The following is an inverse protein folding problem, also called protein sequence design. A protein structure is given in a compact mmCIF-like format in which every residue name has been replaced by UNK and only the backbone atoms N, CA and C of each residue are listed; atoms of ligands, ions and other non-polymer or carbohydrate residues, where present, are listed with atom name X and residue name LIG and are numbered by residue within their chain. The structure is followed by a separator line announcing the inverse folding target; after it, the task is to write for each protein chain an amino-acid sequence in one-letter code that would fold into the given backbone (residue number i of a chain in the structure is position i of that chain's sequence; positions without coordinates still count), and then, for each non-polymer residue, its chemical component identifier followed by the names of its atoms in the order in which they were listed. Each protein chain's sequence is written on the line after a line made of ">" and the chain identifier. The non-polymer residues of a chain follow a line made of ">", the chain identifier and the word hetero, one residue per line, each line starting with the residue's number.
data_IF_638604499663
#
_entry.id   IF_638604499663
#
_cell.length_a   1.000
_cell.length_b   1.000
_cell.length_c   1.000
_cell.angle_alpha   90.00
_cell.angle_beta   90.00
_cell.angle_gamma   90.00
#
_symmetry.space_group_name_H-M   'P 1'
#
loop_
_entity.id
_entity.type
_entity.pdbx_description
1 polymer ?
#
# COMPACT_ATOMS: atom_id res chain seq x y z
N UNK A 1 -6.30 1.33 13.55
CA UNK A 1 -6.28 1.39 11.62
C UNK A 1 -5.64 -0.02 11.36
N UNK A 2 -6.32 -0.32 9.89
CA UNK A 2 -6.02 -1.63 9.88
C UNK A 2 -5.23 -1.36 7.97
N UNK A 3 -4.03 -1.59 7.85
CA UNK A 3 -3.67 -0.99 6.70
C UNK A 3 -2.49 -2.65 5.65
N UNK A 4 -3.18 -2.79 4.51
CA UNK A 4 -2.29 -4.06 3.30
C UNK A 4 -1.98 -3.43 2.47
N UNK A 5 -1.24 -4.10 1.90
CA UNK A 5 -0.12 -4.09 0.97
C UNK A 5 -0.15 -5.23 0.15
N UNK A 6 -0.95 -5.40 -1.15
CA UNK A 6 -0.72 -6.41 -1.57
C UNK A 6 0.19 -6.45 -2.92
N UNK A 7 1.29 -6.77 -2.98
CA UNK A 7 1.93 -6.95 -3.72
C UNK A 7 2.55 -8.06 -4.97
N UNK A 8 2.70 -7.57 -6.25
CA UNK A 8 3.70 -8.71 -6.86
C UNK A 8 4.36 -9.49 -6.53
N UNK A 9 5.06 -10.31 -6.48
CA UNK A 9 5.95 -10.96 -6.03
C UNK A 9 7.13 -11.73 -6.89
N UNK A 10 6.42 -11.97 -7.71
CA UNK A 10 7.28 -12.07 -8.99
C UNK A 10 8.25 -10.92 -9.87
N UNK A 11 7.23 -10.02 -10.02
CA UNK A 11 8.23 -8.35 -10.71
C UNK A 11 8.52 -8.19 -8.75
N UNK A 12 9.45 -7.74 -9.01
CA UNK A 12 10.36 -6.80 -7.91
C UNK A 12 9.43 -5.46 -7.37
N UNK A 13 8.82 -5.88 -7.10
CA UNK A 13 7.67 -4.95 -5.96
C UNK A 13 7.88 -4.89 -4.84
N UNK A 14 8.64 -5.63 -3.98
CA UNK A 14 8.59 -5.65 -2.65
C UNK A 14 9.37 -4.72 -2.04
N UNK A 15 10.35 -4.15 -2.66
CA UNK A 15 10.94 -2.97 -2.46
C UNK A 15 10.30 -1.80 -1.97
N UNK A 16 8.99 -2.07 -3.34
CA UNK A 16 8.08 -0.66 -3.43
C UNK A 16 7.23 -1.08 -1.80
N UNK A 17 6.66 -2.01 -1.99
CA UNK A 17 5.60 -2.47 -0.65
C UNK A 17 6.39 -2.25 0.74
N UNK A 18 7.85 -2.51 0.81
CA UNK A 18 8.02 -2.18 1.96
C UNK A 18 8.58 -0.84 2.05
N UNK A 19 8.84 -0.06 1.25
CA UNK A 19 8.96 1.16 1.43
C UNK A 19 8.09 2.18 2.03
N UNK A 20 6.85 1.75 1.38
CA UNK A 20 5.43 2.58 1.67
C UNK A 20 5.07 2.01 3.19
N UNK A 21 5.14 0.96 3.45
CA UNK A 21 4.64 0.37 5.29
C UNK A 21 5.90 0.76 6.05
N UNK A 22 7.32 1.38 5.83
CA UNK A 22 8.25 2.13 6.47
C UNK A 22 7.91 3.54 6.82
N UNK A 23 6.98 4.10 5.23
CA UNK A 23 6.96 5.45 5.46
C UNK A 23 5.51 5.71 6.59
N UNK A 24 4.75 4.46 6.48
CA UNK A 24 3.85 4.73 7.15
C UNK A 24 4.02 4.35 8.62
N UNK A 25 4.80 3.49 8.78
CA UNK A 25 5.64 3.45 10.12
C UNK A 25 6.08 4.63 10.67
N UNK A 26 6.73 5.18 10.23
CA UNK A 26 7.31 6.36 10.75
C UNK A 26 6.81 7.68 10.70
N UNK A 27 5.78 7.97 9.91
CA UNK A 27 4.65 8.84 10.05
C UNK A 27 3.39 8.49 11.23
N UNK A 28 2.67 7.38 11.15
CA UNK A 28 1.77 7.19 11.62
C UNK A 28 2.04 5.79 12.68
N UNK A 29 3.25 4.95 12.72
CA UNK A 29 2.82 3.81 13.59
C UNK A 29 2.19 2.56 13.42
N UNK A 30 2.23 2.92 11.80
CA UNK A 30 0.94 1.68 11.87
C UNK A 30 2.42 0.79 11.23
N UNK A 31 1.49 -0.55 11.35
CA UNK A 31 2.50 -1.82 10.93
C UNK A 31 1.72 -2.30 9.71
N UNK A 32 2.05 -1.81 8.49
CA UNK A 32 0.90 -2.61 7.60
C UNK A 32 1.35 -4.26 7.21
N UNK A 33 0.21 -4.62 6.59
CA UNK A 33 0.72 -6.13 6.29
C UNK A 33 1.29 -6.20 5.21
N UNK A 34 1.51 -6.85 4.87
CA UNK A 34 2.66 -7.26 3.41
C UNK A 34 1.59 -8.68 2.98
N UNK A 35 1.34 -8.32 1.97
CA UNK A 35 0.70 -9.57 1.32
C UNK A 35 1.30 -9.98 -0.02
N UNK A 36 1.57 -10.80 -0.21
CA UNK A 36 3.11 -11.20 -1.20
C UNK A 36 1.44 -12.03 -2.94
N UNK A 37 1.48 -11.84 -3.71
CA UNK A 37 0.69 -11.97 -4.41
C UNK A 37 1.49 -12.43 -6.27
N UNK A 38 0.05 -12.30 -7.10
CA UNK A 38 0.82 -12.38 -8.25
C UNK A 38 0.11 -11.22 -9.32
N UNK A 39 0.65 -11.50 -10.95
CA UNK A 39 -0.51 -10.80 -11.62
C UNK A 39 -0.47 -9.13 -11.71
N UNK A 40 1.07 -8.98 -10.99
CA UNK A 40 1.53 -7.20 -11.25
C UNK A 40 1.09 -6.31 -10.24
N UNK A 41 0.27 -7.30 -9.32
CA UNK A 41 -0.75 -6.10 -8.35
C UNK A 41 0.14 -5.55 -7.83
N UNK A 42 -0.21 -4.02 -6.96
CA UNK A 42 -0.04 -3.34 -6.08
C UNK A 42 -0.79 -2.65 -5.48
N UNK A 43 -1.91 -3.29 -4.35
CA UNK A 43 -3.11 -2.75 -4.03
C UNK A 43 -3.12 -2.23 -2.41
N UNK A 44 -3.42 -1.28 -2.45
CA UNK A 44 -3.39 -0.81 -0.76
C UNK A 44 -5.05 -0.84 -0.25
N UNK A 45 -5.33 -1.29 0.73
CA UNK A 45 -6.54 -1.02 1.71
C UNK A 45 -6.13 -0.38 2.90
N UNK A 46 -7.39 0.26 3.31
CA UNK A 46 -7.48 1.39 4.58
C UNK A 46 -8.91 0.63 5.06
N UNK A 47 -8.59 0.06 6.08
CA UNK A 47 -10.01 -0.44 7.22
C UNK A 47 -11.10 -1.33 6.11
N UNK A 48 -10.37 -1.91 5.71
CA UNK A 48 -11.28 -2.82 3.93
C UNK A 48 -11.69 -1.79 3.08
N UNK A 49 -11.14 -0.80 3.08
CA UNK A 49 -11.83 -0.33 2.02
C UNK A 49 -9.99 -0.29 0.69
N UNK A 50 -10.58 -0.46 -0.65
CA UNK A 50 -9.50 -0.18 -1.41
C UNK A 50 -8.78 1.22 -1.71
N UNK A 51 -7.89 1.78 -1.47
CA UNK A 51 -7.85 3.07 -1.51
C UNK A 51 -6.45 3.42 -2.76
N UNK A 52 -6.05 2.33 -2.87
CA UNK A 52 -4.79 2.37 -4.53
C UNK A 52 -5.21 1.20 -5.09
N UNK A 53 -5.10 1.23 -6.72
CA UNK A 53 -4.91 0.29 -7.28
C UNK A 53 -4.27 0.00 -8.67
N UNK A 54 -3.12 -0.36 -8.49
CA UNK A 54 -2.27 -0.68 -9.54
C UNK A 54 -3.22 -0.99 -11.06
N UNK A 55 -3.89 -1.94 -10.72
CA UNK A 55 -4.24 -2.78 -12.16
C UNK A 55 -5.18 -1.52 -12.22
N UNK A 56 -5.90 -0.76 -11.32
CA UNK A 56 -6.90 0.08 -12.37
C UNK A 56 -6.35 1.77 -12.64
N UNK A 57 -5.28 1.60 -11.78
CA UNK A 57 -4.25 2.94 -12.38
C UNK A 57 -3.37 2.94 -13.29
N UNK A 58 -2.42 2.08 -13.50
CA UNK A 58 -1.64 1.87 -14.07
C UNK A 58 0.02 2.24 -14.05
N UNK A 59 -0.24 2.40 -12.36
CA UNK A 59 1.05 3.18 -12.00
C UNK A 59 1.38 2.77 -10.45
N UNK A 60 2.32 3.21 -9.46
CA UNK A 60 2.31 2.63 -8.73
C UNK A 60 2.03 4.06 -7.76
N UNK A 61 1.41 4.19 -6.27
CA UNK A 61 1.06 5.21 -5.57
C UNK A 61 2.22 5.91 -5.13
N UNK A 62 2.27 7.43 -5.07
CA UNK A 62 3.14 7.95 -4.27
C UNK A 62 2.92 8.54 -2.58
N UNK A 63 3.55 8.25 -1.96
CA UNK A 63 3.30 8.19 -0.09
C UNK A 63 2.30 9.01 -0.06
N UNK A 64 2.68 10.13 -0.97
CA UNK A 64 1.83 11.57 -0.24
C UNK A 64 0.12 11.19 -0.59
N UNK A 65 -0.19 10.41 -1.62
CA UNK A 65 -1.38 9.56 -1.98
C UNK A 65 -1.83 8.80 -0.71
N UNK A 66 -1.27 7.82 -0.13
CA UNK A 66 -1.54 7.35 0.62
C UNK A 66 -2.35 8.00 2.14
N UNK A 67 -0.79 8.68 2.32
CA UNK A 67 -0.76 9.69 3.68
C UNK A 67 -2.65 10.39 3.30
N UNK A 68 -2.82 11.20 2.39
CA UNK A 68 -4.29 11.52 2.46
C UNK A 68 -5.52 10.80 2.69
N UNK A 69 -5.22 9.78 2.02
CA UNK A 69 -6.28 8.01 2.40
C UNK A 69 -6.14 8.48 3.98
N UNK A 70 -5.20 8.21 5.05
CA UNK A 70 -5.09 7.67 5.95
C UNK A 70 -5.37 8.95 6.70
N UNK A 71 -5.11 10.15 6.19
CA UNK A 71 -5.93 11.63 7.11
C UNK A 71 -7.09 11.40 6.89
N UNK A 72 -7.93 11.17 5.75
CA UNK A 72 -8.84 11.44 5.77
C UNK A 72 -10.07 10.76 6.88
N UNK A 73 -9.35 9.14 7.08
CA UNK A 73 -9.97 7.85 7.72
C UNK A 73 -9.49 8.17 9.23
N UNK A 74 -8.99 8.97 10.04
CA UNK A 74 -8.18 9.15 10.90
C UNK A 74 -8.82 9.82 12.00
#
# INVERSE_FOLDING_TARGET
>A
MKVSIEYCRVXNYKPRAAGLAEALGSRYGLVPELIPSSGGVFEVMVDGDLVFSKKAQDRFPEDAEIFTEIERRR
#
